data_IF_436537292785
#
_entry.id   IF_436537292785
#
_cell.length_a   1.000
_cell.length_b   1.000
_cell.length_c   1.000
_cell.angle_alpha   90.00
_cell.angle_beta   90.00
_cell.angle_gamma   90.00
#
_symmetry.space_group_name_H-M   'P 1'
#
loop_
_entity.id
_entity.type
_entity.pdbx_description
1 polymer ?
#
# COMPACT_ATOMS: atom_id res chain seq x y z
N UNK A 1 -13.20 16.44 24.15
CA UNK A 1 -11.62 15.98 23.52
C UNK A 1 -11.74 16.78 22.40
N UNK A 2 -10.98 17.73 22.14
CA UNK A 2 -10.62 18.59 20.92
C UNK A 2 -10.01 18.25 19.86
N UNK A 3 -9.90 16.78 19.49
CA UNK A 3 -9.13 16.28 18.49
C UNK A 3 -10.19 15.13 17.79
N UNK A 4 -11.13 15.26 18.29
CA UNK A 4 -11.99 13.64 17.81
C UNK A 4 -11.98 12.34 17.89
N UNK A 5 -10.70 12.12 19.39
CA UNK A 5 -10.32 10.38 19.36
C UNK A 5 -11.03 9.50 19.79
N UNK A 6 -12.78 10.00 20.18
CA UNK A 6 -13.38 9.52 20.69
C UNK A 6 -13.40 8.73 19.85
N UNK A 7 -14.52 8.52 18.60
CA UNK A 7 -14.70 7.43 18.08
C UNK A 7 -13.74 5.86 18.00
N UNK A 8 -12.59 6.45 18.41
CA UNK A 8 -11.58 5.16 18.63
C UNK A 8 -10.55 4.67 20.11
N UNK A 9 -11.91 4.97 20.77
CA UNK A 9 -11.09 4.16 22.38
C UNK A 9 -11.91 3.03 22.53
N UNK A 10 -12.80 2.13 22.16
CA UNK A 10 -12.73 0.58 23.18
C UNK A 10 -11.71 -0.28 22.48
N UNK A 11 -11.16 -1.06 23.72
CA UNK A 11 -11.44 -2.59 24.22
C UNK A 11 -10.05 -3.33 22.71
N UNK A 12 -10.69 -3.20 21.02
CA UNK A 12 -9.95 -3.89 20.25
C UNK A 12 -9.38 -2.53 19.53
N UNK A 13 -9.33 -1.05 19.68
CA UNK A 13 -9.46 -0.32 19.39
C UNK A 13 -7.67 0.65 18.83
N UNK A 14 -6.65 -0.26 19.76
CA UNK A 14 -5.43 0.36 19.74
C UNK A 14 -4.69 0.58 18.72
N UNK A 15 -5.60 -0.58 16.83
CA UNK A 15 -4.29 -0.06 16.11
C UNK A 15 -5.36 1.00 15.36
N UNK A 16 -6.61 1.10 15.41
CA UNK A 16 -7.08 2.04 14.45
C UNK A 16 -7.02 3.64 15.02
N UNK A 17 -7.04 3.32 16.26
CA UNK A 17 -6.10 4.84 17.16
C UNK A 17 -4.64 5.05 16.67
N UNK A 18 -3.60 4.19 16.66
CA UNK A 18 -2.67 3.96 16.40
C UNK A 18 -2.20 4.86 14.87
N UNK A 19 -3.12 4.02 13.99
CA UNK A 19 -3.32 4.19 12.82
C UNK A 19 -3.56 6.05 12.07
N UNK A 20 -4.45 6.54 13.05
CA UNK A 20 -5.10 7.82 13.41
C UNK A 20 -3.92 8.40 13.61
N UNK A 21 -3.76 8.94 14.59
CA UNK A 21 -2.31 9.30 15.21
C UNK A 21 -1.08 9.30 14.14
N UNK A 22 -0.60 8.28 13.63
CA UNK A 22 0.29 8.50 12.93
C UNK A 22 0.04 9.20 11.29
N UNK A 23 -1.54 8.99 11.07
CA UNK A 23 -1.78 10.01 10.17
C UNK A 23 -1.80 11.19 10.53
N UNK A 24 -1.78 11.73 11.48
CA UNK A 24 -1.30 12.78 12.25
C UNK A 24 -0.41 13.28 12.26
N UNK A 25 0.43 12.58 12.29
CA UNK A 25 1.93 12.85 12.42
C UNK A 25 2.28 12.89 14.10
N UNK A 26 0.86 12.52 15.02
CA UNK A 26 1.82 12.37 16.10
C UNK A 26 2.21 11.25 16.61
N UNK A 27 2.25 10.13 15.94
CA UNK A 27 2.57 9.00 16.39
C UNK A 27 3.63 8.91 15.18
N UNK A 28 5.47 8.28 15.49
CA UNK A 28 6.09 7.08 14.52
C UNK A 28 6.00 5.65 14.76
N UNK A 29 5.73 5.15 13.71
CA UNK A 29 5.46 3.40 13.50
C UNK A 29 6.77 3.29 14.25
N UNK A 30 7.11 2.37 15.67
CA UNK A 30 8.41 1.98 15.89
C UNK A 30 8.74 0.90 15.30
N UNK A 31 10.00 0.36 14.75
CA UNK A 31 10.88 -0.53 13.88
C UNK A 31 10.95 -1.56 15.35
N UNK A 32 9.93 -3.08 14.71
CA UNK A 32 9.90 -4.12 15.99
C UNK A 32 10.38 -5.33 14.95
N UNK A 33 11.18 -6.30 15.83
CA UNK A 33 11.34 -7.62 16.10
C UNK A 33 10.96 -8.37 14.22
N UNK A 34 9.82 -8.45 14.21
CA UNK A 34 9.32 -8.96 13.14
C UNK A 34 9.25 -8.03 12.09
N UNK A 35 9.00 -6.52 11.75
CA UNK A 35 9.66 -6.08 10.65
C UNK A 35 10.94 -6.03 10.17
N UNK A 36 11.79 -6.14 10.95
CA UNK A 36 13.28 -6.06 11.08
C UNK A 36 13.33 -7.82 10.01
N UNK A 37 12.82 -8.40 11.02
CA UNK A 37 12.95 -9.87 10.26
C UNK A 37 12.21 -9.89 8.72
N UNK A 38 11.42 -9.75 8.57
CA UNK A 38 10.41 -9.25 7.39
C UNK A 38 11.97 -8.69 6.56
N UNK A 39 11.96 -7.29 6.15
CA UNK A 39 12.96 -6.71 5.72
C UNK A 39 14.16 -7.47 5.22
N UNK A 40 15.08 -8.25 6.42
CA UNK A 40 16.00 -8.86 5.91
C UNK A 40 15.83 -10.07 5.16
N UNK A 41 14.71 -10.86 5.54
CA UNK A 41 14.14 -12.22 4.82
C UNK A 41 13.28 -12.21 2.87
N UNK A 42 13.10 -10.87 3.13
CA UNK A 42 12.40 -10.87 1.87
C UNK A 42 13.34 -10.93 0.86
N UNK A 43 14.29 -10.53 0.53
CA UNK A 43 15.58 -10.60 -0.67
C UNK A 43 15.62 -12.16 -0.83
N UNK A 44 15.43 -13.20 0.48
CA UNK A 44 15.59 -14.55 0.10
C UNK A 44 14.50 -15.29 -0.27
N UNK A 45 13.34 -14.33 0.33
CA UNK A 45 12.07 -15.14 -0.08
C UNK A 45 11.62 -14.28 -1.75
N UNK A 46 12.18 -13.04 -2.12
CA UNK A 46 11.90 -13.40 -3.66
C UNK A 46 12.47 -14.14 -4.33
N UNK A 47 14.08 -14.57 -4.28
CA UNK A 47 14.93 -15.22 -4.93
C UNK A 47 13.99 -16.62 -4.93
N UNK A 48 13.50 -17.07 -3.83
CA UNK A 48 13.31 -18.49 -3.86
C UNK A 48 11.57 -18.26 -4.69
N UNK A 49 11.50 -17.16 -4.49
CA UNK A 49 9.87 -17.13 -5.84
C UNK A 49 10.30 -16.88 -6.93
N UNK A 50 10.92 -16.47 -7.02
CA UNK A 50 11.63 -16.03 -8.65
C UNK A 50 12.12 -17.88 -9.29
N UNK A 51 12.64 -18.67 -8.13
CA UNK A 51 12.97 -19.58 -8.61
C UNK A 51 12.08 -20.56 -8.39
N UNK A 52 11.08 -20.38 -8.10
CA UNK A 52 9.82 -21.50 -8.02
C UNK A 52 8.90 -21.35 -9.28
N UNK A 53 9.22 -20.00 -9.88
CA UNK A 53 7.51 -19.62 -10.69
C UNK A 53 8.67 -19.45 -12.24
N UNK A 54 9.60 -18.98 -12.55
CA UNK A 54 10.78 -18.56 -13.77
C UNK A 54 9.97 -17.24 -14.10
N UNK A 55 9.84 -16.47 -13.35
CA UNK A 55 9.36 -15.19 -13.81
C UNK A 55 10.28 -14.07 -13.43
N UNK A 56 10.52 -13.08 -13.99
CA UNK A 56 10.56 -11.64 -13.97
C UNK A 56 10.08 -10.74 -12.89
N UNK A 57 10.92 -10.38 -11.65
CA UNK A 57 10.26 -9.60 -10.66
C UNK A 57 11.04 -8.21 -10.56
N UNK A 58 10.23 -7.07 -11.22
CA UNK A 58 10.90 -5.94 -10.81
C UNK A 58 9.86 -4.99 -8.95
N UNK A 59 11.10 -4.32 -8.95
CA UNK A 59 11.02 -3.61 -7.33
C UNK A 59 9.79 -2.69 -8.17
N UNK A 60 9.15 -2.47 -7.35
CA UNK A 60 7.96 -1.03 -7.33
C UNK A 60 8.30 -0.40 -5.91
N UNK A 61 8.34 1.06 -6.11
CA UNK A 61 8.12 2.10 -4.98
C UNK A 61 6.90 2.45 -4.23
N UNK A 62 6.78 3.54 -3.85
CA UNK A 62 5.21 3.66 -3.22
C UNK A 62 4.66 4.59 -4.54
N UNK A 63 3.48 3.78 -4.77
CA UNK A 63 2.91 4.83 -5.57
C UNK A 63 1.39 5.49 -5.23
N UNK A 64 0.87 6.46 -5.45
CA UNK A 64 -0.38 7.08 -4.80
C UNK A 64 -1.23 7.36 -6.30
N UNK A 65 -2.63 6.92 -5.44
CA UNK A 65 -3.31 6.33 -7.10
C UNK A 65 -3.89 7.43 -7.35
N UNK A 66 -3.60 8.59 -7.52
CA UNK A 66 -4.12 9.57 -8.42
C UNK A 66 -2.94 10.07 -9.50
N UNK A 67 -1.98 8.92 -9.25
CA UNK A 67 -1.29 8.69 -10.46
C UNK A 67 -0.81 7.64 -11.68
N UNK A 68 -2.21 7.22 -11.55
CA UNK A 68 -2.28 5.67 -12.39
C UNK A 68 -3.75 6.14 -13.33
N UNK A 69 -4.60 6.48 -12.51
CA UNK A 69 -6.36 6.94 -13.35
C UNK A 69 -6.16 7.68 -14.23
N UNK A 70 -5.25 8.85 -14.50
CA UNK A 70 -4.78 9.65 -15.51
C UNK A 70 -4.61 8.58 -16.84
N UNK A 71 -4.56 7.72 -17.25
CA UNK A 71 -4.22 7.03 -18.66
C UNK A 71 -5.39 6.77 -19.19
N UNK A 72 -6.61 7.11 -18.80
CA UNK A 72 -7.77 6.52 -19.93
C UNK A 72 -8.59 8.28 -20.05
N UNK A 73 -8.20 9.31 -19.43
CA UNK A 73 -8.78 10.09 -19.72
C UNK A 73 -8.53 10.88 -21.63
N UNK A 74 -9.17 10.18 -22.28
CA UNK A 74 -8.92 10.53 -23.77
C UNK A 74 -8.89 12.20 -23.95
N UNK A 75 -8.21 13.37 -24.61
CA UNK A 75 -8.32 14.21 -24.83
C UNK A 75 -9.14 14.97 -25.51
N UNK A 76 -10.03 15.86 -24.67
CA UNK A 76 -11.23 17.37 -25.51
C UNK A 76 -10.27 18.43 -24.74
N UNK A 77 -9.58 18.83 -25.20
CA UNK A 77 -8.96 20.49 -25.39
C UNK A 77 -10.28 21.76 -25.56
N UNK A 78 -11.10 22.20 -24.87
CA UNK A 78 -11.68 23.07 -25.08
C UNK A 78 -11.45 24.25 -24.47
N UNK A 79 -10.70 25.06 -25.43
CA UNK A 79 -10.11 26.56 -25.17
C UNK A 79 -11.20 27.50 -24.18
N UNK A 80 -11.25 28.14 -23.08
CA UNK A 80 -11.58 29.36 -22.67
C UNK A 80 -11.53 29.08 -21.41
N UNK A 81 -11.09 30.49 -21.27
CA UNK A 81 -10.62 30.75 -19.71
C UNK A 81 -11.67 31.21 -18.55
N UNK A 82 -11.12 30.90 -17.71
CA UNK A 82 -11.83 31.26 -15.75
C UNK A 82 -10.93 31.22 -15.11
N UNK A 83 -10.33 32.35 -14.52
CA UNK A 83 -9.28 32.65 -13.49
C UNK A 83 -9.90 32.05 -11.95
N UNK A 84 -10.30 31.31 -11.75
CA UNK A 84 -11.34 31.17 -10.63
C UNK A 84 -11.29 29.47 -10.26
N UNK A 85 -10.57 28.16 -10.86
CA UNK A 85 -10.70 26.92 -10.28
C UNK A 85 -8.78 27.11 -10.05
N UNK A 86 -7.97 27.33 -9.48
CA UNK A 86 -6.96 26.93 -8.47
C UNK A 86 -7.56 26.29 -7.59
N UNK A 87 -8.63 24.72 -7.41
CA UNK A 87 -8.21 23.64 -6.66
C UNK A 87 -8.03 22.73 -7.57
N UNK A 88 -6.34 22.60 -7.56
CA UNK A 88 -5.46 22.10 -7.72
C UNK A 88 -5.70 20.61 -7.70
N UNK A 89 -5.98 20.01 -9.04
CA UNK A 89 -6.48 18.38 -9.11
C UNK A 89 -5.36 17.10 -8.43
N UNK A 90 -5.46 17.41 -7.04
CA UNK A 90 -5.30 16.01 -6.15
C UNK A 90 -6.05 15.11 -6.65
N UNK A 91 -5.97 14.38 -7.58
CA UNK A 91 -6.44 13.40 -8.17
C UNK A 91 -7.52 12.55 -7.15
N UNK A 92 -8.89 12.56 -6.98
CA UNK A 92 -9.99 12.36 -6.29
C UNK A 92 -10.31 10.73 -5.26
N UNK A 93 -8.62 10.04 -5.47
CA UNK A 93 -8.43 9.26 -4.58
C UNK A 93 -6.62 8.95 -4.30
N UNK A 94 -5.87 10.72 -4.62
CA UNK A 94 -4.53 10.49 -4.07
C UNK A 94 -4.58 10.27 -2.36
N UNK A 95 -5.32 9.92 -1.71
CA UNK A 95 -5.22 10.20 -0.22
C UNK A 95 -5.11 8.56 0.01
N UNK A 96 -5.36 7.66 -1.49
CA UNK A 96 -4.45 5.92 -0.83
C UNK A 96 -3.06 5.76 -1.89
N UNK A 97 -2.68 4.79 -0.88
CA UNK A 97 -1.72 4.64 -1.92
C UNK A 97 -0.90 3.75 -1.20
N UNK A 98 -0.20 2.48 -2.22
CA UNK A 98 0.71 1.52 -1.47
C UNK A 98 2.24 1.05 -1.95
N UNK A 99 2.96 0.05 -1.81
CA UNK A 99 3.92 -0.32 -2.06
C UNK A 99 3.76 -2.06 -2.07
N UNK A 100 3.79 -2.79 -3.54
CA UNK A 100 3.55 -4.09 -3.37
C UNK A 100 5.35 -4.46 -3.33
N UNK A 101 5.43 -5.66 -3.04
CA UNK A 101 6.51 -5.89 -2.87
C UNK A 101 7.42 -6.04 -4.09
N UNK A 102 6.76 -6.19 -5.05
CA UNK A 102 6.79 -6.56 -6.69
C UNK A 102 6.43 -6.54 -7.24
N UNK A 103 6.27 -6.33 -8.96
CA UNK A 103 5.33 -6.44 -10.28
C UNK A 103 6.02 -7.56 -10.96
N UNK A 104 5.15 -8.83 -11.17
CA UNK A 104 5.51 -9.97 -11.49
C UNK A 104 4.95 -9.97 -13.15
N UNK A 105 6.77 -9.91 -13.84
CA UNK A 105 6.10 -9.55 -15.55
C UNK A 105 5.94 -11.28 -15.39
N UNK A 106 4.83 -10.69 -16.97
CA UNK A 106 4.24 -11.61 -18.20
C UNK A 106 5.42 -11.99 -18.53
N UNK A 107 5.84 -13.24 -19.91
CA UNK A 107 6.95 -13.24 -20.82
C UNK A 107 7.28 -12.20 -21.30
N UNK A 108 6.38 -11.61 -22.18
CA UNK A 108 6.07 -10.34 -22.93
C UNK A 108 6.60 -9.39 -22.50
N UNK A 109 6.00 -8.84 -21.19
CA UNK A 109 6.64 -8.05 -20.28
C UNK A 109 8.01 -7.81 -19.86
N UNK A 110 8.15 -9.07 -19.40
CA UNK A 110 9.64 -9.37 -19.14
C UNK A 110 10.91 -8.88 -20.40
N UNK A 111 10.60 -9.16 -21.76
CA UNK A 111 11.33 -8.88 -23.17
C UNK A 111 11.41 -7.42 -23.01
N UNK A 112 9.82 -6.72 -23.49
CA UNK A 112 9.61 -5.16 -22.79
C UNK A 112 10.46 -4.42 -22.14
N UNK A 113 11.02 -5.43 -20.99
CA UNK A 113 11.90 -4.39 -19.72
C UNK A 113 12.92 -4.38 -20.22
N UNK A 114 13.23 -5.87 -20.86
CA UNK A 114 14.93 -5.84 -21.16
C UNK A 114 14.98 -5.02 -22.42
N UNK A 115 14.49 -4.91 -23.70
CA UNK A 115 14.88 -4.14 -24.29
C UNK A 115 14.74 -2.87 -24.07
N UNK A 116 13.65 -2.00 -22.65
CA UNK A 116 14.21 -0.28 -22.18
C UNK A 116 15.35 -0.53 -21.14
N UNK A 117 15.84 -1.91 -21.11
CA UNK A 117 16.95 -1.55 -20.23
C UNK A 117 16.61 -1.14 -18.95
N UNK A 118 15.57 -1.82 -18.84
CA UNK A 118 15.36 -1.53 -17.03
C UNK A 118 15.83 -3.16 -15.72
N UNK A 119 17.17 -2.76 -15.40
CA UNK A 119 17.26 -3.10 -14.20
C UNK A 119 16.72 -3.43 -12.98
N UNK A 120 16.25 -4.69 -12.10
CA UNK A 120 15.71 -4.77 -11.05
C UNK A 120 16.19 -3.94 -9.91
N UNK A 121 16.74 -2.62 -9.75
CA UNK A 121 17.16 -2.21 -8.67
C UNK A 121 17.04 -0.59 -9.03
N UNK A 122 16.47 0.02 -10.03
CA UNK A 122 16.25 1.58 -10.33
C UNK A 122 15.21 2.47 -9.67
N UNK A 123 15.42 2.92 -9.80
CA UNK A 123 14.21 4.60 -8.90
C UNK A 123 13.08 4.40 -9.99
N UNK A 124 11.71 4.18 -9.21
CA UNK A 124 10.66 5.13 -9.80
C UNK A 124 10.23 5.11 -11.12
N UNK A 125 10.34 4.11 -12.21
CA UNK A 125 9.81 4.28 -13.35
C UNK A 125 8.67 4.36 -13.74
N UNK A 126 8.02 5.21 -13.99
CA UNK A 126 6.34 5.34 -14.67
C UNK A 126 6.85 3.47 -15.72
N UNK A 127 6.05 2.28 -15.33
CA UNK A 127 5.97 1.25 -15.68
C UNK A 127 5.26 1.66 -17.23
N UNK A 128 5.82 1.36 -18.52
CA UNK A 128 5.19 1.15 -19.72
C UNK A 128 3.91 0.33 -19.77
N UNK A 129 2.60 1.07 -20.40
CA UNK A 129 1.80 -0.17 -20.70
C UNK A 129 2.26 -1.63 -21.27
N UNK A 130 3.31 -1.69 -22.08
CA UNK A 130 4.04 -2.75 -22.74
C UNK A 130 4.40 -3.81 -21.59
N UNK A 131 5.09 -3.17 -20.45
CA UNK A 131 6.00 -3.92 -19.14
C UNK A 131 4.81 -4.56 -18.03
N UNK A 132 3.60 -3.93 -18.00
CA UNK A 132 2.43 -3.92 -17.33
C UNK A 132 1.71 -4.96 -17.77
N UNK A 133 1.13 -5.22 -19.17
CA UNK A 133 0.38 -5.93 -19.78
C UNK A 133 0.56 -7.76 -19.36
N UNK A 134 -0.30 -8.05 -18.49
CA UNK A 134 -0.60 -9.31 -18.04
C UNK A 134 0.48 -9.15 -16.62
N UNK A 135 0.86 -8.50 -16.51
CA UNK A 135 1.99 -8.53 -15.39
C UNK A 135 0.56 -8.66 -13.60
N UNK A 136 1.32 -9.19 -12.55
CA UNK A 136 0.73 -9.41 -11.66
C UNK A 136 1.78 -8.58 -10.31
N UNK A 137 0.71 -8.57 -9.39
CA UNK A 137 1.24 -7.60 -7.90
C UNK A 137 2.00 -9.14 -7.07
N UNK A 138 2.69 -8.87 -6.75
CA UNK A 138 3.79 -9.72 -5.71
C UNK A 138 3.85 -8.87 -4.31
N UNK A 139 3.36 -9.83 -3.42
CA UNK A 139 3.15 -9.43 -1.83
C UNK A 139 3.88 -11.00 -1.21
N UNK A 140 4.98 -10.48 -0.30
CA UNK A 140 5.88 -11.26 0.52
C UNK A 140 5.64 -10.59 2.10
N UNK A 141 5.75 -12.20 2.41
CA UNK A 141 5.34 -12.30 3.94
C UNK A 141 6.36 -13.33 4.48
N UNK A 142 7.39 -12.59 5.46
CA UNK A 142 8.22 -13.41 6.11
C UNK A 142 7.70 -13.80 7.71
N UNK A 143 7.19 -14.20 7.96
CA UNK A 143 6.76 -14.60 9.72
C UNK A 143 8.05 -14.83 10.56
N UNK A 144 8.39 -14.23 11.38
CA UNK A 144 9.64 -14.95 12.33
C UNK A 144 9.31 -16.16 12.96
N UNK A 145 8.07 -16.49 13.64
CA UNK A 145 6.88 -17.60 14.18
C UNK A 145 6.94 -18.03 14.13
N UNK A 146 5.72 -17.74 13.35
CA UNK A 146 4.71 -19.16 12.32
C UNK A 146 4.93 -19.56 11.12
N UNK A 147 4.58 -20.85 11.08
CA UNK A 147 5.00 -21.54 9.42
C UNK A 147 4.28 -20.81 8.50
N UNK A 148 4.03 -20.64 6.82
CA UNK A 148 3.50 -21.14 6.25
C UNK A 148 2.55 -21.62 6.01
N UNK A 149 0.88 -21.10 6.30
CA UNK A 149 -0.12 -21.84 6.41
C UNK A 149 -0.89 -21.08 5.47
N UNK A 150 -1.96 -22.47 5.08
CA UNK A 150 -2.91 -21.46 3.84
C UNK A 150 -3.98 -21.82 4.77
N UNK A 151 -4.32 -21.02 5.57
CA UNK A 151 -5.86 -20.97 6.57
C UNK A 151 -6.18 -19.04 5.71
N UNK A 152 -7.31 -19.30 5.28
CA UNK A 152 -8.14 -18.12 4.62
C UNK A 152 -8.43 -16.86 5.80
N UNK A 153 -8.65 -17.71 7.54
CA UNK A 153 -9.19 -16.42 7.94
C UNK A 153 -7.96 -16.07 8.52
N UNK A 154 -6.94 -16.71 8.57
CA UNK A 154 -5.41 -16.03 8.93
C UNK A 154 -4.72 -14.91 7.88
N UNK A 155 -5.16 -15.22 6.77
CA UNK A 155 -4.53 -14.33 5.41
C UNK A 155 -5.95 -13.36 5.18
N UNK A 156 -7.16 -13.70 5.77
CA UNK A 156 -7.60 -12.34 5.41
C UNK A 156 -7.34 -11.00 4.81
N UNK A 157 -6.84 -10.46 6.34
CA UNK A 157 -5.55 -8.90 6.35
C UNK A 157 -5.33 -8.94 4.80
N UNK A 158 -4.61 -9.61 4.54
CA UNK A 158 -3.73 -9.70 3.33
C UNK A 158 -4.69 -9.83 1.96
N UNK A 159 -5.61 -10.28 1.99
CA UNK A 159 -6.57 -10.23 0.80
C UNK A 159 -7.43 -8.56 0.61
N UNK A 160 -7.22 -8.22 1.78
CA UNK A 160 -7.55 -5.93 2.02
C UNK A 160 -6.25 -5.67 1.03
N UNK A 161 -5.51 -5.77 1.46
CA UNK A 161 -3.96 -5.36 1.02
C UNK A 161 -4.09 -5.64 -0.53
N UNK A 162 -4.08 -6.81 -0.56
CA UNK A 162 -3.52 -6.89 -1.96
C UNK A 162 -4.65 -6.37 -3.23
N UNK A 163 -6.10 -6.67 -2.61
CA UNK A 163 -6.85 -6.09 -3.59
C UNK A 163 -6.95 -4.29 -3.44
N UNK A 164 -6.12 -3.68 -3.05
CA UNK A 164 -6.36 -2.53 -2.61
C UNK A 164 -4.90 -2.16 -3.73
N UNK A 165 -3.99 -2.83 -3.33
CA UNK A 165 -2.80 -2.94 -4.38
C UNK A 165 -2.82 -3.00 -5.83
N UNK A 166 -4.36 -4.03 -6.19
CA UNK A 166 -4.76 -4.31 -7.73
C UNK A 166 -5.15 -3.59 -8.09
N UNK A 167 -6.41 -2.50 -7.47
CA UNK A 167 -6.86 -1.53 -7.78
C UNK A 167 -6.03 -0.07 -7.77
N UNK A 168 -5.01 -0.06 -7.04
CA UNK A 168 -4.03 1.73 -7.17
C UNK A 168 -3.02 1.07 -8.12
N UNK A 169 -2.83 -0.19 -8.67
CA UNK A 169 -1.76 -0.49 -10.12
C UNK A 169 -2.24 -0.52 -11.25
N UNK A 170 -3.50 -0.66 -11.31
CA UNK A 170 -4.53 -0.92 -12.42
C UNK A 170 -4.02 -3.12 -12.78
N UNK A 171 -4.37 -3.53 -12.25
CA UNK A 171 -3.40 -4.83 -11.99
C UNK A 171 -4.66 -6.01 -12.40
N UNK A 172 -4.71 -6.95 -13.16
CA UNK A 172 -5.65 -8.21 -12.76
C UNK A 172 -5.42 -9.52 -11.70
N UNK A 173 -4.43 -9.61 -10.99
CA UNK A 173 -4.34 -10.55 -10.25
C UNK A 173 -2.99 -10.30 -9.10
N UNK A 174 -2.66 -10.68 -7.73
CA UNK A 174 -1.35 -10.63 -6.90
C UNK A 174 -1.17 -12.22 -6.41
N UNK A 175 0.08 -12.49 -6.74
CA UNK A 175 0.47 -13.60 -5.33
C UNK A 175 0.85 -13.18 -4.29
N UNK A 176 0.40 -13.59 -3.25
CA UNK A 176 0.62 -13.80 -1.77
C UNK A 176 1.91 -15.11 -1.80
N UNK A 177 2.98 -14.47 -1.51
CA UNK A 177 3.73 -15.40 -1.46
C UNK A 177 4.79 -15.25 0.11
N UNK A 178 3.83 -16.47 1.11
CA UNK A 178 4.42 -16.45 2.33
C UNK A 178 5.85 -17.60 2.67
N UNK A 179 7.02 -16.78 2.59
CA UNK A 179 8.20 -17.34 3.04
C UNK A 179 8.87 -17.19 4.30
N UNK A 180 8.82 -19.05 5.25
CA UNK A 180 8.88 -18.82 6.60
C UNK A 180 9.95 -19.92 6.89
N UNK A 181 10.80 -19.34 7.78
CA UNK A 181 11.68 -20.46 8.02
C UNK A 181 11.92 -20.38 9.64
N UNK A 182 10.55 -20.89 10.16
CA UNK A 182 10.54 -20.69 12.09
C UNK A 182 11.78 -21.22 12.75
N UNK A 183 12.23 -20.51 13.36
CA UNK A 183 13.43 -20.42 14.36
C UNK A 183 13.39 -22.25 15.31
N UNK A 184 12.51 -22.97 15.38
CA UNK A 184 11.92 -24.01 15.70
C UNK A 184 12.04 -25.08 15.18
N UNK A 185 12.35 -25.11 13.94
CA UNK A 185 11.65 -26.61 12.84
C UNK A 185 12.91 -26.29 11.94
N UNK A 186 13.90 -24.92 11.45
CA UNK A 186 14.69 -25.34 10.91
C UNK A 186 14.27 -25.95 9.37
N UNK A 187 12.97 -25.63 9.24
CA UNK A 187 12.28 -26.08 7.90
C UNK A 187 11.65 -25.28 7.23
N UNK A 188 11.96 -24.88 5.67
CA UNK A 188 11.67 -23.71 5.07
C UNK A 188 10.57 -24.41 4.43
N UNK A 189 9.14 -23.69 5.01
CA UNK A 189 7.16 -23.65 4.36
C UNK A 189 7.56 -22.14 3.49
N UNK A 190 7.04 -22.99 2.68
CA UNK A 190 6.28 -21.86 1.56
C UNK A 190 4.87 -21.64 1.22
N UNK A 191 4.43 -21.18 1.09
CA UNK A 191 2.64 -20.65 0.84
C UNK A 191 2.75 -19.92 -0.44
N UNK A 192 2.75 -20.32 -1.53
CA UNK A 192 1.67 -19.44 -2.94
C UNK A 192 0.10 -19.41 -3.06
N UNK A 193 -0.42 -18.39 -2.89
CA UNK A 193 -1.66 -18.22 -3.03
C UNK A 193 -1.82 -17.08 -3.97
N UNK A 194 -2.50 -17.41 -5.37
CA UNK A 194 -3.06 -16.16 -6.53
C UNK A 194 -4.46 -15.91 -6.43
N UNK A 195 -4.54 -14.39 -5.94
CA UNK A 195 -5.94 -13.88 -5.88
C UNK A 195 -5.76 -12.71 -7.96
N UNK A 196 -7.40 -12.86 -7.66
CA UNK A 196 -7.86 -12.55 -8.91
C UNK A 196 -8.65 -11.32 -8.36
N UNK A 197 -7.72 -9.78 -9.06
CA UNK A 197 -8.97 -9.04 -8.74
C UNK A 197 -10.30 -8.86 -8.66
N UNK A 198 -10.74 -8.58 -7.32
CA UNK A 198 -12.40 -8.38 -7.23
C UNK A 198 -12.58 -7.29 -7.08
N UNK A 199 -13.55 -6.80 -7.72
CA UNK A 199 -14.17 -5.00 -8.21
C UNK A 199 -14.89 -5.38 -7.51
N UNK A 200 -15.99 -6.08 -7.19
CA UNK A 200 -17.34 -5.97 -6.29
C UNK A 200 -16.78 -5.75 -4.95
N UNK A 201 -15.84 -6.55 -3.94
CA UNK A 201 -15.35 -6.39 -2.72
C UNK A 201 -14.66 -5.15 -2.71
N UNK A 202 -13.30 -4.69 -3.47
CA UNK A 202 -13.09 -3.34 -3.21
C UNK A 202 -14.17 -2.44 -3.52
N UNK A 203 -14.97 -2.06 -4.34
CA UNK A 203 -16.39 -1.41 -4.55
C UNK A 203 -17.01 -1.47 -2.82
N UNK A 204 -17.11 -2.29 -2.08
CA UNK A 204 -17.28 -2.53 -1.03
C UNK A 204 -16.86 -2.07 0.38
N UNK A 205 -15.43 -1.95 -0.19
CA UNK A 205 -14.65 -1.59 0.87
C UNK A 205 -14.18 0.15 1.19
N UNK A 206 -13.92 0.03 -0.37
CA UNK A 206 -13.25 1.92 -0.56
C UNK A 206 -13.94 3.15 0.51
N UNK A 207 -15.26 2.88 0.34
CA UNK A 207 -16.06 4.05 1.21
C UNK A 207 -16.14 3.97 2.76
N UNK A 208 -15.45 2.85 3.43
CA UNK A 208 -15.40 2.50 4.75
C UNK A 208 -13.60 3.35 4.78
N UNK A 209 -12.52 2.98 3.55
CA UNK A 209 -11.62 3.79 4.11
C UNK A 209 -11.66 5.52 3.70
N UNK A 210 -12.65 5.51 2.46
CA UNK A 210 -12.73 7.23 2.31
C UNK A 210 -13.46 7.86 3.91
N UNK A 211 -14.52 7.54 4.14
CA UNK A 211 -15.09 7.76 5.71
C UNK A 211 -13.94 7.91 6.23
N UNK A 212 -12.98 6.85 6.96
CA UNK A 212 -11.71 7.10 7.79
C UNK A 212 -11.09 8.18 7.19
N UNK A 213 -10.83 8.62 5.70
CA UNK A 213 -10.03 9.78 5.45
C UNK A 213 -10.42 11.11 5.73
N UNK A 214 -11.72 11.20 4.80
CA UNK A 214 -12.67 12.32 5.10
C UNK A 214 -12.88 13.20 6.03
N UNK A 215 -13.89 11.90 6.81
CA UNK A 215 -14.23 12.19 8.05
C UNK A 215 -13.94 12.63 9.72
N UNK A 216 -12.39 11.86 9.42
CA UNK A 216 -11.30 11.48 10.51
C UNK A 216 -10.39 12.50 10.24
N UNK A 217 -9.55 11.82 9.42
CA UNK A 217 -8.31 12.39 9.50
C UNK A 217 -8.08 13.98 8.90
N UNK A 218 -8.45 14.00 7.48
CA UNK A 218 -8.49 15.05 6.99
C UNK A 218 -8.92 16.84 8.10
N UNK A 219 -10.42 16.36 9.13
CA UNK A 219 -10.69 17.17 9.93
C UNK A 219 -9.53 17.63 10.98
N UNK A 220 -9.14 16.40 11.29
CA UNK A 220 -8.68 16.58 12.20
C UNK A 220 -7.00 17.02 12.13
N UNK A 221 -6.79 16.75 10.99
CA UNK A 221 -5.72 17.83 10.29
C UNK A 221 -5.61 19.24 10.63
N UNK A 222 -6.79 19.86 9.92
CA UNK A 222 -7.22 21.22 9.57
C UNK A 222 -7.17 21.76 11.39
N UNK A 223 -7.51 20.61 12.53
CA UNK A 223 -8.23 21.25 13.76
C UNK A 223 -6.58 21.20 14.28
N UNK A 224 -5.23 20.39 14.17
CA UNK A 224 -3.78 20.64 14.78
C UNK A 224 -3.41 21.62 13.92
N UNK A 225 -3.42 22.08 12.45
CA UNK A 225 -2.72 23.09 12.09
C UNK A 225 -3.71 24.55 12.47
N UNK A 226 -4.81 25.14 12.93
CA UNK A 226 -5.26 25.84 13.82
C UNK A 226 -5.10 25.69 14.96
N UNK A 227 -4.51 24.83 15.96
CA UNK A 227 -3.68 25.11 17.21
C UNK A 227 -2.60 25.24 17.05
N UNK A 228 -1.52 25.13 16.14
CA UNK A 228 0.00 25.36 15.78
C UNK A 228 -0.25 26.83 15.62
N UNK A 229 -0.97 27.42 14.54
CA UNK A 229 -1.36 28.92 14.79
C UNK A 229 -1.35 29.76 15.68
N UNK A 230 -2.09 28.95 16.80
CA UNK A 230 -2.81 30.02 17.45
C UNK A 230 -1.63 30.00 18.70
N UNK A 231 -1.33 28.91 19.03
CA UNK A 231 -0.18 29.06 19.98
C UNK A 231 1.61 27.77 19.72
N UNK A 232 2.17 28.55 18.86
CA UNK A 232 3.24 28.19 18.17
C UNK A 232 4.36 27.58 18.99
N UNK A 233 4.69 27.72 20.40
CA UNK A 233 4.95 27.21 21.58
C UNK A 233 4.26 25.82 22.36
N UNK A 234 3.25 25.47 21.80
CA UNK A 234 2.85 23.73 21.97
C UNK A 234 3.10 22.66 21.01
N UNK A 235 3.43 21.99 22.15
CA UNK A 235 3.99 20.89 21.75
C UNK A 235 2.58 19.86 21.26
N UNK A 236 2.82 19.53 19.97
CA UNK A 236 1.62 18.61 19.35
C UNK A 236 1.56 17.21 20.29
N UNK A 237 2.81 16.79 21.06
CA UNK A 237 2.47 15.08 21.66
C UNK A 237 1.52 15.53 22.79
N UNK A 238 1.59 16.55 23.84
CA UNK A 238 0.60 16.99 24.47
C UNK A 238 -0.58 17.08 24.46
N UNK A 239 -1.16 17.40 23.47
CA UNK A 239 -2.19 17.34 22.55
C UNK A 239 -3.47 16.11 22.53
N UNK A 240 -2.57 15.09 22.17
CA UNK A 240 -2.95 13.41 21.94
C UNK A 240 -3.06 12.93 23.31
N UNK A 241 -2.72 13.63 24.22
CA UNK A 241 -3.01 12.70 25.76
C UNK A 241 -3.98 12.84 26.25
N UNK A 242 -4.45 14.17 25.99
CA UNK A 242 -6.45 14.75 26.78
C UNK A 242 -7.53 13.56 25.97
#
# INVERSE_FOLDING_TARGET
>A
SAVGVSPFRDGRRGMRQQLFLTKLGLRVEKENDAMRHGTRAEPYARRHYVQQTNTTVLSAGFLSYASASSSSASSSISQGGDMHSVKQEVGERAWLGGSPDGIVLSPAGATAAEGAGMESGGNRVRMLPAILNGAGILEIKCPSFRPAENDPAKNSKYVFQMQALMEMFDLEWADLFVWSLPQRSNSLTTLRVRLVRDRAFWASMEPHLAVFWWQHVVPARAALAAARLRDPASDPHSLALA
#
